data_IF_875405754369
#
_entry.id   IF_875405754369
#
_cell.length_a   1.000
_cell.length_b   1.000
_cell.length_c   1.000
_cell.angle_alpha   90.00
_cell.angle_beta   90.00
_cell.angle_gamma   90.00
#
_symmetry.space_group_name_H-M   'P 1'
#
loop_
_entity.id
_entity.type
_entity.pdbx_description
1 polymer ?
#
# COMPACT_ATOMS: atom_id res chain seq x y z
N UNK A 1 6.24 -8.93 18.32
CA UNK A 1 5.66 -8.78 19.74
C UNK A 1 4.67 -8.31 19.68
N UNK A 2 4.16 -7.39 19.81
CA UNK A 2 2.45 -7.24 19.73
C UNK A 2 1.16 -7.66 18.91
N UNK A 3 1.62 -8.45 18.07
CA UNK A 3 1.35 -8.92 17.10
C UNK A 3 0.95 -10.09 17.11
N UNK A 4 1.88 -10.85 17.86
CA UNK A 4 1.48 -12.61 18.93
C UNK A 4 0.46 -12.25 20.03
N UNK A 5 0.73 -11.38 20.68
CA UNK A 5 -0.25 -10.90 22.04
C UNK A 5 -1.83 -10.76 21.53
N UNK A 6 -1.87 -9.86 20.32
CA UNK A 6 -3.16 -9.39 19.90
C UNK A 6 -3.86 -10.88 19.27
N UNK A 7 -3.35 -11.83 18.43
CA UNK A 7 -3.66 -12.84 18.23
C UNK A 7 -3.97 -13.99 19.33
N UNK A 8 -3.25 -13.66 20.25
CA UNK A 8 -3.18 -14.83 21.36
C UNK A 8 -4.66 -13.98 22.10
N UNK A 9 -5.00 -12.98 22.70
CA UNK A 9 -6.24 -12.44 23.43
C UNK A 9 -7.13 -12.49 22.10
N UNK A 10 -7.23 -12.28 21.29
CA UNK A 10 -8.32 -12.93 19.74
C UNK A 10 -8.81 -13.97 20.26
N UNK A 11 -7.95 -14.92 20.23
CA UNK A 11 -8.39 -16.18 20.07
C UNK A 11 -9.04 -16.61 21.50
N UNK A 12 -8.27 -15.92 22.21
CA UNK A 12 -9.07 -16.36 24.23
C UNK A 12 -10.06 -15.84 24.54
N UNK A 13 -10.80 -14.40 23.38
CA UNK A 13 -11.95 -13.60 23.35
C UNK A 13 -12.67 -15.15 22.30
N UNK A 14 -12.46 -14.70 20.94
CA UNK A 14 -13.67 -15.70 20.45
C UNK A 14 -13.98 -17.08 21.02
N UNK A 15 -12.42 -17.75 21.57
CA UNK A 15 -13.20 -19.01 21.97
C UNK A 15 -13.79 -18.82 23.08
N UNK A 16 -13.88 -18.03 24.37
CA UNK A 16 -14.89 -17.78 25.19
C UNK A 16 -16.48 -18.11 24.55
N UNK A 17 -16.51 -17.21 23.80
CA UNK A 17 -17.55 -16.65 22.48
C UNK A 17 -18.28 -18.16 21.93
N UNK A 18 -17.40 -18.71 21.33
CA UNK A 18 -17.56 -20.13 20.74
C UNK A 18 -18.31 -20.98 21.68
N UNK A 19 -17.49 -21.38 22.66
CA UNK A 19 -17.95 -22.19 23.98
C UNK A 19 -19.49 -21.77 24.38
N UNK A 20 -20.37 -20.73 24.80
CA UNK A 20 -21.04 -19.99 24.66
C UNK A 20 -21.78 -20.19 24.52
N UNK A 21 -21.92 -19.90 22.94
CA UNK A 21 -22.71 -20.46 21.87
C UNK A 21 -23.12 -21.79 21.74
N UNK A 22 -21.77 -22.67 22.02
CA UNK A 22 -22.06 -24.43 21.67
C UNK A 22 -22.76 -24.59 23.07
N UNK A 23 -22.23 -24.51 23.97
CA UNK A 23 -23.59 -24.63 25.21
C UNK A 23 -24.89 -24.55 25.26
N UNK A 24 -25.05 -23.65 24.60
CA UNK A 24 -26.06 -23.04 24.92
C UNK A 24 -27.38 -24.02 23.41
N UNK A 25 -26.57 -24.18 22.61
CA UNK A 25 -27.02 -25.53 21.43
C UNK A 25 -26.78 -27.14 21.87
N UNK A 26 -26.36 -27.64 23.05
CA UNK A 26 -26.60 -29.05 23.36
C UNK A 26 -27.99 -29.04 24.01
N UNK A 27 -28.84 -28.18 24.01
CA UNK A 27 -30.16 -28.67 25.35
C UNK A 27 -31.21 -29.08 24.53
N UNK A 28 -31.41 -29.84 23.56
CA UNK A 28 -32.60 -30.29 22.71
C UNK A 28 -32.28 -29.67 21.22
N UNK A 29 -32.19 -30.34 19.90
CA UNK A 29 -32.54 -30.11 18.40
C UNK A 29 -31.73 -28.83 17.92
N UNK A 30 -31.39 -29.33 16.91
CA UNK A 30 -30.50 -27.89 15.84
C UNK A 30 -29.74 -27.13 15.82
N UNK A 31 -28.44 -27.30 14.98
CA UNK A 31 -27.48 -26.83 14.60
C UNK A 31 -26.29 -26.13 15.31
N UNK A 32 -25.30 -26.19 15.72
CA UNK A 32 -24.25 -25.65 16.23
C UNK A 32 -24.37 -24.67 14.98
N UNK A 33 -24.71 -23.36 15.25
CA UNK A 33 -24.72 -22.01 14.44
C UNK A 33 -22.92 -21.51 13.72
N UNK A 34 -22.16 -22.33 13.99
CA UNK A 34 -21.18 -22.21 13.43
C UNK A 34 -20.20 -23.50 14.04
N UNK A 35 -19.71 -23.90 12.86
CA UNK A 35 -18.81 -25.49 12.92
C UNK A 35 -17.52 -25.23 13.22
N UNK A 36 -16.60 -24.18 13.41
CA UNK A 36 -15.45 -23.59 13.95
C UNK A 36 -14.92 -22.14 14.04
N UNK A 37 -13.77 -21.96 14.57
CA UNK A 37 -13.67 -20.64 15.37
C UNK A 37 -13.34 -19.54 14.14
N UNK A 38 -13.02 -20.43 13.13
CA UNK A 38 -12.80 -19.10 11.83
C UNK A 38 -13.84 -18.77 10.80
N UNK A 39 -15.45 -19.52 11.23
CA UNK A 39 -16.30 -19.01 10.46
C UNK A 39 -16.96 -18.30 12.07
N UNK A 40 -16.73 -18.31 12.89
CA UNK A 40 -17.31 -17.17 13.54
C UNK A 40 -16.54 -15.69 13.50
N UNK A 41 -15.49 -16.55 13.48
CA UNK A 41 -14.51 -14.74 13.10
C UNK A 41 -15.23 -14.12 12.05
N UNK A 42 -15.04 -14.51 10.79
CA UNK A 42 -15.40 -14.18 9.68
C UNK A 42 -16.80 -14.08 9.30
N UNK A 43 -17.86 -14.44 10.32
CA UNK A 43 -19.26 -14.07 10.14
C UNK A 43 -19.52 -12.74 11.13
N UNK A 44 -18.07 -12.54 11.89
CA UNK A 44 -18.04 -11.45 13.63
C UNK A 44 -18.05 -10.46 12.14
N UNK A 45 -16.75 -10.26 11.36
CA UNK A 45 -16.09 -9.14 10.46
C UNK A 45 -17.23 -9.08 9.63
N UNK A 46 -17.57 -9.43 9.15
CA UNK A 46 -19.23 -9.31 7.67
C UNK A 46 -20.22 -9.10 8.49
N UNK A 47 -20.35 -9.40 9.96
CA UNK A 47 -21.65 -8.45 10.52
C UNK A 47 -20.70 -7.14 10.81
N UNK A 48 -19.68 -6.76 11.20
CA UNK A 48 -19.54 -5.77 11.88
C UNK A 48 -18.46 -4.52 11.12
N UNK A 49 -17.98 -5.20 10.20
CA UNK A 49 -16.93 -4.27 9.09
C UNK A 49 -17.35 -2.99 8.70
N UNK A 50 -18.73 -2.59 8.52
CA UNK A 50 -19.60 -1.70 7.93
C UNK A 50 -19.23 -0.42 9.47
N UNK A 51 -19.19 -0.82 10.57
CA UNK A 51 -18.89 0.31 11.74
C UNK A 51 -17.72 0.35 12.16
N UNK A 52 -16.66 -0.60 11.58
CA UNK A 52 -15.37 -0.43 11.59
C UNK A 52 -14.95 0.42 10.61
N UNK A 53 -15.41 0.14 9.35
CA UNK A 53 -15.37 1.08 8.16
C UNK A 53 -15.44 3.04 8.50
N UNK A 54 -17.15 2.70 9.27
CA UNK A 54 -16.89 4.23 9.51
C UNK A 54 -16.36 4.58 10.86
N UNK A 55 -15.85 3.85 11.90
CA UNK A 55 -14.80 4.38 12.92
C UNK A 55 -13.32 4.80 12.04
N UNK A 56 -13.23 4.43 11.15
CA UNK A 56 -12.37 4.02 10.29
C UNK A 56 -12.18 5.87 9.50
N UNK A 57 -12.97 5.99 9.35
CA UNK A 57 -13.73 7.02 7.97
C UNK A 57 -13.49 8.13 9.16
N UNK A 58 -13.92 8.30 10.36
CA UNK A 58 -14.18 9.13 11.08
C UNK A 58 -12.77 10.03 12.02
N UNK A 59 -11.77 8.77 12.15
CA UNK A 59 -10.28 8.90 12.35
C UNK A 59 -9.71 9.20 11.52
N UNK A 60 -9.97 9.31 10.47
CA UNK A 60 -8.79 9.86 9.09
C UNK A 60 -9.80 10.88 8.08
N UNK A 61 -10.72 11.43 9.22
CA UNK A 61 -11.37 13.08 9.20
C UNK A 61 -11.70 13.15 7.79
N UNK A 62 -12.36 12.27 7.43
CA UNK A 62 -12.96 11.70 5.76
C UNK A 62 -14.57 12.30 5.80
N UNK A 63 -14.41 13.00 5.16
CA UNK A 63 -16.28 13.95 4.33
C UNK A 63 -16.43 12.92 2.96
N UNK A 64 -17.57 13.10 2.67
CA UNK A 64 -17.88 13.21 0.91
C UNK A 64 -17.26 14.23 -0.08
N UNK A 65 -16.25 14.88 0.46
CA UNK A 65 -15.62 15.98 -0.09
C UNK A 65 -14.47 15.32 -0.42
N UNK A 66 -13.53 14.45 0.64
CA UNK A 66 -12.13 14.15 0.72
C UNK A 66 -12.14 12.30 0.28
N UNK A 67 -13.86 11.51 0.71
CA UNK A 67 -13.37 10.43 -0.17
C UNK A 67 -12.93 10.23 -1.43
N UNK A 68 -12.06 10.34 -2.57
CA UNK A 68 -11.76 10.25 -3.89
C UNK A 68 -11.13 8.86 -4.03
N UNK A 69 -11.75 7.73 -3.78
CA UNK A 69 -11.73 6.51 -4.49
C UNK A 69 -10.96 6.56 -6.10
N UNK A 70 -10.29 7.59 -6.85
CA UNK A 70 -9.78 7.28 -7.72
C UNK A 70 -8.59 7.14 -8.17
N UNK A 71 -8.18 6.40 -7.87
CA UNK A 71 -6.77 5.76 -9.19
C UNK A 71 -6.81 5.87 -10.54
N UNK A 72 -8.18 6.22 -10.74
CA UNK A 72 -8.19 6.65 -12.26
C UNK A 72 -8.78 8.41 -12.08
N UNK A 73 -7.28 8.76 -12.89
CA UNK A 73 -7.88 10.15 -13.36
C UNK A 73 -8.38 10.07 -14.89
N UNK A 74 -8.84 8.70 -15.32
CA UNK A 74 -9.74 8.19 -16.25
C UNK A 74 -11.31 9.15 -16.10
N UNK A 75 -11.22 10.48 -16.65
CA UNK A 75 -12.22 11.05 -17.25
C UNK A 75 -13.25 9.76 -17.55
N UNK A 76 -14.29 9.14 -16.67
CA UNK A 76 -15.08 8.32 -17.34
C UNK A 76 -16.41 8.87 -16.55
N UNK A 77 -17.81 9.73 -17.15
CA UNK A 77 -18.94 9.35 -16.56
C UNK A 77 -19.33 8.35 -16.21
N UNK A 78 -19.83 8.33 -14.87
CA UNK A 78 -20.36 6.96 -14.40
C UNK A 78 -19.09 6.11 -13.31
N UNK A 79 -18.96 6.38 -12.74
CA UNK A 79 -18.32 5.72 -11.36
C UNK A 79 -18.87 6.66 -10.13
N UNK A 80 -19.92 6.94 -10.10
CA UNK A 80 -20.17 6.92 -8.54
C UNK A 80 -19.98 6.15 -7.60
N UNK A 81 -18.90 6.31 -7.12
CA UNK A 81 -18.03 5.60 -6.08
C UNK A 81 -19.03 6.26 -4.76
N UNK A 82 -19.87 6.01 -4.01
CA UNK A 82 -20.26 6.96 -3.24
C UNK A 82 -19.14 6.51 -1.77
N UNK A 83 -18.97 7.91 -1.04
CA UNK A 83 -18.03 7.79 0.34
C UNK A 83 -18.70 6.69 1.45
N UNK A 84 -19.85 6.12 1.18
CA UNK A 84 -20.32 5.20 1.58
C UNK A 84 -20.09 3.83 1.42
N UNK A 85 -19.53 3.17 0.21
CA UNK A 85 -18.98 1.92 -0.05
C UNK A 85 -17.67 1.94 0.50
N UNK A 86 -18.65 0.46 1.12
CA UNK A 86 -17.52 -0.20 2.15
C UNK A 86 -16.19 -1.04 0.95
N UNK A 87 -15.27 -0.73 0.96
CA UNK A 87 -13.97 -1.05 0.13
C UNK A 87 -14.27 -2.54 0.10
N UNK A 88 -14.49 -3.46 -0.97
CA UNK A 88 -14.53 -4.84 -0.92
C UNK A 88 -13.12 -5.46 -0.65
N UNK A 89 -11.72 -5.08 -0.88
CA UNK A 89 -10.06 -5.46 -0.31
C UNK A 89 -10.51 -6.72 0.78
N UNK A 90 -11.34 -6.71 1.49
CA UNK A 90 -11.25 -7.88 2.46
C UNK A 90 -11.40 -9.16 2.23
N UNK A 91 -11.96 -8.96 0.97
CA UNK A 91 -12.20 -10.03 0.03
C UNK A 91 -10.94 -10.84 -1.00
N UNK A 92 -9.86 -9.50 -1.08
CA UNK A 92 -8.80 -10.01 -1.60
C UNK A 92 -7.49 -10.91 -0.78
N UNK A 93 -7.01 -11.66 -1.08
CA UNK A 93 -6.00 -12.53 -0.53
C UNK A 93 -4.83 -11.55 -0.03
N UNK A 94 -4.49 -11.07 1.14
CA UNK A 94 -3.75 -10.31 2.02
C UNK A 94 -2.44 -9.92 0.80
N UNK A 95 -1.70 -11.06 0.73
CA UNK A 95 -0.59 -11.43 -0.21
C UNK A 95 -0.84 -9.93 -1.81
N UNK A 96 -1.87 -10.39 -2.06
CA UNK A 96 -2.06 -9.52 -3.58
C UNK A 96 -2.48 -7.99 -3.25
N UNK A 97 -2.85 -7.85 -1.84
CA UNK A 97 -3.13 -6.34 -1.51
C UNK A 97 -1.59 -5.67 -1.08
N UNK A 98 -1.01 -6.95 -0.49
CA UNK A 98 0.05 -5.93 -0.54
C UNK A 98 1.31 -5.80 -1.33
N UNK A 99 1.07 -7.07 -2.37
CA UNK A 99 1.90 -6.14 -3.97
C UNK A 99 1.27 -5.05 -4.90
N UNK A 100 -0.05 -4.97 -4.83
CA UNK A 100 -0.47 -3.57 -4.70
C UNK A 100 0.09 -2.69 -4.35
N UNK A 101 -0.39 -2.76 -3.23
CA UNK A 101 0.66 -1.43 -2.08
C UNK A 101 1.75 -1.68 -2.38
N UNK A 102 3.10 -1.84 -2.59
CA UNK A 102 4.26 -2.01 -2.82
C UNK A 102 4.69 -1.88 -4.45
N UNK A 103 3.89 -1.92 -5.33
CA UNK A 103 3.63 -1.46 -6.87
C UNK A 103 3.43 -0.25 -7.00
N UNK A 104 2.55 0.34 -6.44
CA UNK A 104 1.93 1.85 -6.11
C UNK A 104 3.03 2.44 -5.52
N UNK A 105 3.68 2.32 -4.79
CA UNK A 105 4.37 3.08 -3.38
C UNK A 105 5.72 2.79 -4.35
N UNK A 106 6.39 1.86 -4.55
CA UNK A 106 7.64 1.50 -5.89
C UNK A 106 7.63 2.51 -6.98
N UNK A 107 6.28 2.56 -7.38
CA UNK A 107 5.98 3.49 -9.05
C UNK A 107 5.98 5.09 -8.83
N UNK A 108 5.61 5.62 -7.48
CA UNK A 108 5.35 6.65 -7.06
C UNK A 108 6.69 7.32 -6.52
N UNK A 109 7.79 6.48 -6.05
CA UNK A 109 9.28 6.59 -5.51
C UNK A 109 9.96 6.61 -6.50
N UNK A 110 9.86 5.97 -7.52
CA UNK A 110 10.39 5.87 -8.84
C UNK A 110 10.67 7.04 -9.91
N UNK A 111 9.18 7.62 -9.96
CA UNK A 111 8.82 8.61 -10.83
C UNK A 111 9.14 9.76 -10.29
N UNK A 112 9.75 10.49 -8.84
CA UNK A 112 10.31 10.99 -8.36
C UNK A 112 11.31 10.73 -8.07
N UNK A 113 12.17 10.21 -8.49
CA UNK A 113 13.95 9.93 -8.59
C UNK A 113 14.49 9.79 -10.00
N UNK A 114 13.39 9.72 -11.10
CA UNK A 114 13.43 9.95 -12.36
C UNK A 114 13.46 11.47 -12.76
N UNK A 115 12.43 11.64 -12.11
CA UNK A 115 12.27 13.64 -12.48
C UNK A 115 13.20 14.29 -11.83
N UNK A 116 14.23 13.46 -10.51
CA UNK A 116 15.72 14.55 -9.86
C UNK A 116 16.78 13.88 -11.33
N UNK A 117 17.02 13.07 -11.99
CA UNK A 117 17.90 12.61 -12.41
C UNK A 117 17.79 13.43 -13.78
N UNK A 118 16.26 13.69 -14.37
CA UNK A 118 16.01 14.91 -15.52
C UNK A 118 16.03 16.03 -15.12
N UNK A 119 15.75 16.55 -14.02
CA UNK A 119 16.08 18.04 -13.44
C UNK A 119 17.31 18.19 -13.49
N UNK A 120 18.24 17.29 -13.04
CA UNK A 120 19.57 17.57 -13.11
C UNK A 120 20.49 17.32 -14.24
N UNK A 121 20.38 16.35 -15.06
CA UNK A 121 20.44 15.99 -16.23
C UNK A 121 20.09 16.76 -17.58
N UNK A 122 18.80 17.35 -17.40
CA UNK A 122 18.38 17.68 -18.62
C UNK A 122 19.06 18.67 -19.41
N UNK A 123 20.02 19.76 -18.76
CA UNK A 123 20.68 21.34 -18.70
C UNK A 123 22.01 20.34 -19.76
N UNK A 124 22.44 19.40 -19.30
CA UNK A 124 24.09 18.78 -19.88
C UNK A 124 23.88 18.52 -21.40
N UNK A 125 24.40 19.10 -22.27
CA UNK A 125 24.62 18.84 -23.53
C UNK A 125 25.99 17.70 -23.67
N UNK A 126 25.88 16.91 -24.29
CA UNK A 126 27.05 15.75 -25.07
C UNK A 126 27.52 15.96 -26.18
N UNK A 127 28.73 16.76 -26.03
CA UNK A 127 29.00 17.12 -27.40
C UNK A 127 29.35 15.89 -28.61
N UNK A 128 29.44 14.36 -27.50
CA UNK A 128 29.56 13.06 -28.39
C UNK A 128 28.30 12.28 -28.45
N UNK A 129 27.06 12.19 -28.65
CA UNK A 129 26.09 11.15 -28.54
C UNK A 129 24.81 11.04 -29.32
N UNK A 130 24.23 10.63 -29.57
CA UNK A 130 22.73 10.68 -30.41
C UNK A 130 21.47 10.87 -29.56
N UNK A 131 21.78 11.38 -28.25
CA UNK A 131 20.43 11.97 -27.47
C UNK A 131 20.91 12.87 -26.56
N UNK A 132 20.04 14.32 -27.91
CA UNK A 132 20.47 15.45 -27.76
C UNK A 132 19.19 15.72 -26.15
N UNK A 133 19.64 16.47 -25.26
CA UNK A 133 18.57 16.83 -24.27
C UNK A 133 19.02 18.16 -24.03
N UNK A 134 18.71 19.05 -23.81
CA UNK A 134 18.95 20.91 -23.47
C UNK A 134 19.61 21.28 -24.12
N UNK A 135 19.18 23.10 -23.71
CA UNK A 135 19.92 24.05 -24.58
C UNK A 135 22.10 24.44 -23.73
N UNK A 136 21.87 25.48 -24.27
CA UNK A 136 23.34 25.86 -24.70
C UNK A 136 24.00 26.11 -23.25
N UNK A 137 25.10 25.18 -23.08
CA UNK A 137 26.41 25.40 -21.59
C UNK A 137 27.61 25.16 -22.17
N UNK A 138 28.72 26.14 -21.93
CA UNK A 138 29.94 26.22 -22.52
C UNK A 138 31.03 26.01 -21.22
N UNK A 139 32.32 25.54 -21.57
CA UNK A 139 33.29 25.62 -20.13
C UNK A 139 32.69 24.85 -18.92
N UNK A 140 33.04 25.78 -18.11
CA UNK A 140 32.90 25.29 -16.52
C UNK A 140 31.77 24.64 -16.27
N UNK A 141 30.57 25.09 -16.65
CA UNK A 141 29.35 24.68 -16.87
C UNK A 141 29.17 23.37 -17.17
N UNK A 142 29.82 23.07 -17.96
CA UNK A 142 29.66 21.32 -18.69
C UNK A 142 30.05 20.21 -17.37
N UNK A 143 31.26 20.70 -17.00
CA UNK A 143 31.83 19.75 -15.81
C UNK A 143 30.84 19.58 -14.67
N UNK A 144 30.27 20.60 -14.34
CA UNK A 144 29.52 21.15 -13.19
C UNK A 144 28.19 19.92 -13.42
N UNK A 145 27.44 20.25 -14.40
CA UNK A 145 26.49 19.45 -15.08
C UNK A 145 26.67 17.89 -15.24
N UNK A 146 27.67 17.67 -15.67
CA UNK A 146 28.34 15.88 -15.92
C UNK A 146 28.40 15.28 -14.07
N UNK A 147 28.71 16.10 -13.31
CA UNK A 147 29.00 16.19 -11.78
C UNK A 147 27.75 15.78 -10.95
N UNK A 148 26.61 16.84 -11.32
CA UNK A 148 25.48 16.90 -10.79
C UNK A 148 24.75 15.87 -11.53
N UNK A 149 24.71 15.52 -12.74
CA UNK A 149 23.82 14.31 -13.35
C UNK A 149 24.43 12.44 -13.21
N UNK A 150 25.81 12.93 -12.84
CA UNK A 150 26.45 11.57 -12.46
C UNK A 150 26.14 11.08 -10.72
N UNK A 151 26.12 12.13 -9.89
CA UNK A 151 25.13 12.11 -8.79
C UNK A 151 24.11 11.64 -8.59
N UNK A 152 22.98 11.93 -9.26
CA UNK A 152 21.75 11.69 -9.65
C UNK A 152 21.05 10.37 -10.06
N UNK A 153 22.22 9.96 -10.65
CA UNK A 153 21.94 8.27 -11.72
C UNK A 153 22.83 7.35 -10.17
N UNK A 154 24.04 8.27 -9.58
CA UNK A 154 24.00 6.63 -9.43
C UNK A 154 23.17 6.85 -8.15
N UNK A 155 22.60 8.06 -7.04
CA UNK A 155 21.54 7.87 -6.31
C UNK A 155 20.27 7.19 -6.91
N UNK A 156 20.01 7.20 -8.37
CA UNK A 156 18.86 6.43 -9.18
C UNK A 156 19.01 5.06 -8.96
N UNK A 157 20.42 4.95 -9.79
CA UNK A 157 21.42 3.19 -9.30
C UNK A 157 21.11 2.63 -8.07
N UNK A 158 21.46 3.13 -6.95
CA UNK A 158 21.71 2.38 -5.50
C UNK A 158 20.26 2.43 -5.45
N UNK A 159 19.62 3.21 -5.56
CA UNK A 159 17.53 3.42 -5.34
C UNK A 159 17.12 1.77 -6.09
N UNK A 160 17.35 1.63 -7.20
CA UNK A 160 16.93 -0.01 -8.08
C UNK A 160 17.43 -0.76 -7.63
N UNK A 161 18.73 -0.53 -7.14
CA UNK A 161 19.47 -1.93 -6.33
C UNK A 161 19.07 -2.50 -5.26
N UNK A 162 18.82 -1.36 -4.06
CA UNK A 162 18.13 -1.37 -2.82
C UNK A 162 16.68 -2.25 -3.06
N UNK A 163 15.79 -1.83 -4.47
CA UNK A 163 14.89 -2.20 -4.68
C UNK A 163 14.85 -4.16 -4.86
N UNK A 164 16.11 -4.31 -5.95
CA UNK A 164 16.36 -5.54 -6.46
C UNK A 164 17.04 -6.21 -5.64
N UNK A 165 18.18 -6.23 -4.84
CA UNK A 165 18.54 -7.11 -4.10
C UNK A 165 17.36 -7.56 -2.68
N UNK A 166 16.48 -7.99 -2.70
CA UNK A 166 15.71 -8.95 -1.99
C UNK A 166 15.23 -8.01 -0.85
N UNK A 167 14.19 -7.46 -0.96
CA UNK A 167 12.83 -7.77 0.22
C UNK A 167 13.80 -6.59 1.55
N UNK A 168 14.90 -6.26 1.73
CA UNK A 168 15.23 -5.63 3.09
C UNK A 168 15.88 -3.99 3.18
N UNK A 169 16.18 -3.42 2.26
CA UNK A 169 16.41 -1.91 2.35
C UNK A 169 15.82 -0.86 1.17
N UNK A 170 15.01 -1.22 0.15
CA UNK A 170 14.12 -0.56 -0.74
C UNK A 170 12.59 -0.59 -0.48
N UNK A 171 12.41 0.49 0.39
CA UNK A 171 11.05 0.13 0.76
C UNK A 171 10.22 -1.11 1.68
N UNK A 172 11.32 -2.50 1.37
CA UNK A 172 10.74 -3.72 1.82
C UNK A 172 11.86 -3.93 3.32
N UNK A 173 12.31 -2.87 3.55
CA UNK A 173 12.88 -2.86 4.68
C UNK A 173 11.75 -2.02 5.88
N UNK A 174 11.18 -1.37 5.28
CA UNK A 174 9.76 -0.38 5.89
C UNK A 174 9.08 -1.74 6.91
N UNK A 175 8.76 -1.06 8.38
CA UNK A 175 7.92 -1.79 9.32
C UNK A 175 6.67 -2.65 8.56
N UNK A 176 6.67 -2.00 7.21
CA UNK A 176 5.36 -3.19 6.75
C UNK A 176 5.48 -4.61 5.86
N UNK A 177 6.61 -4.30 5.28
CA UNK A 177 6.97 -5.48 4.79
C UNK A 177 7.57 -7.00 5.85
N UNK A 178 7.94 -6.55 7.18
CA UNK A 178 7.71 -7.17 8.01
C UNK A 178 6.61 -7.93 9.08
N UNK A 179 5.50 -7.13 8.84
CA UNK A 179 4.23 -8.12 8.88
C UNK A 179 3.78 -9.04 8.88
#
# INVERSE_FOLDING_TARGET
EYTKDLELNLQKIFGKLFRKYIKKNNTAEQHTLYSSLDELRESWWNTNKKYIWLAMKHGAEMNSTTCSCSGDSSSGENQTNSCDDIPTIDLIPQYLRFLQEWVEHFCEQRQAKVNAVIKNCKSCKNTSGERIIGGTCNGECKTECEKKCKVACEAYKTFIEKCNGGGTEGTSGSSWSKR
#
